data_IF_902543123971
#
_entry.id   IF_902543123971
#
_cell.length_a   1.000
_cell.length_b   1.000
_cell.length_c   1.000
_cell.angle_alpha   90.00
_cell.angle_beta   90.00
_cell.angle_gamma   90.00
#
_symmetry.space_group_name_H-M   'P 1'
#
loop_
_entity.id
_entity.type
_entity.pdbx_description
1 polymer ?
#
# COMPACT_ATOMS: atom_id res chain seq x y z
N UNK A 1 -29.85 -1.45 -2.07
CA UNK A 1 -30.09 0.18 -1.86
C UNK A 1 -29.68 0.29 -3.50
N UNK A 2 -31.18 0.91 -3.80
CA UNK A 2 -30.29 1.38 -5.56
C UNK A 2 -29.70 2.86 -5.80
N UNK A 3 -29.33 3.24 -6.82
CA UNK A 3 -28.68 4.11 -7.01
C UNK A 3 -29.65 5.40 -6.56
N UNK A 4 -31.06 5.53 -6.53
CA UNK A 4 -31.95 6.38 -6.34
C UNK A 4 -31.62 6.82 -4.67
N UNK A 5 -31.96 5.97 -3.82
CA UNK A 5 -31.60 6.03 -2.40
C UNK A 5 -30.25 6.23 -1.97
N UNK A 6 -29.24 5.92 -2.82
CA UNK A 6 -27.58 6.43 -2.54
C UNK A 6 -28.28 7.82 -2.93
N UNK A 7 -28.45 8.19 -3.99
CA UNK A 7 -28.32 9.69 -4.12
C UNK A 7 -29.23 10.63 -3.00
N UNK A 8 -30.38 10.09 -2.80
CA UNK A 8 -31.64 10.81 -1.97
C UNK A 8 -30.63 10.82 -0.48
N UNK A 9 -29.75 9.69 -0.10
CA UNK A 9 -29.20 9.99 1.29
C UNK A 9 -28.24 10.79 1.38
N UNK A 10 -27.56 10.88 -0.28
CA UNK A 10 -26.49 11.84 -0.17
C UNK A 10 -26.54 13.64 -0.08
N UNK A 11 -28.11 13.68 -0.85
CA UNK A 11 -28.48 14.97 -0.80
C UNK A 11 -29.07 15.85 0.42
N UNK A 12 -29.54 14.75 1.25
CA UNK A 12 -29.82 15.19 2.74
C UNK A 12 -28.32 15.59 3.47
N UNK A 13 -27.53 14.77 3.10
CA UNK A 13 -26.11 15.28 3.60
C UNK A 13 -25.27 16.60 3.04
N UNK A 14 -25.40 16.83 1.46
CA UNK A 14 -25.05 18.01 0.88
C UNK A 14 -25.52 19.61 1.20
N UNK A 15 -26.83 19.61 2.15
CA UNK A 15 -27.79 20.47 2.48
C UNK A 15 -26.88 21.64 3.39
N UNK A 16 -25.42 20.71 3.91
CA UNK A 16 -24.75 21.42 4.80
C UNK A 16 -23.05 21.78 3.78
N UNK A 17 -23.19 21.56 3.07
CA UNK A 17 -21.91 21.28 2.18
C UNK A 17 -21.70 22.54 0.81
N UNK A 18 -23.02 22.53 0.26
CA UNK A 18 -23.06 23.22 -0.47
C UNK A 18 -21.93 25.23 -0.79
N UNK A 19 -21.74 25.34 -0.02
CA UNK A 19 -20.35 26.52 0.16
C UNK A 19 -18.76 26.29 0.69
N UNK A 20 -18.63 24.89 0.82
CA UNK A 20 -17.15 25.01 0.76
C UNK A 20 -16.94 24.99 -0.62
N UNK A 21 -16.20 25.66 -1.08
CA UNK A 21 -15.32 25.63 -2.15
C UNK A 21 -14.12 25.30 -1.48
N UNK A 22 -13.51 24.04 -1.72
CA UNK A 22 -12.14 23.52 -1.87
C UNK A 22 -11.30 24.92 -1.55
N UNK A 23 -10.49 25.34 -0.80
CA UNK A 23 -9.87 26.38 -0.50
C UNK A 23 -8.89 26.45 -1.55
N UNK A 24 -9.06 27.53 -2.71
CA UNK A 24 -8.03 27.59 -3.74
C UNK A 24 -6.45 27.84 -3.22
N UNK A 25 -6.36 27.89 -1.80
CA UNK A 25 -5.22 28.21 -1.08
C UNK A 25 -4.68 27.08 -1.30
N UNK A 26 -4.98 25.77 -1.46
CA UNK A 26 -3.87 24.40 -1.36
C UNK A 26 -3.65 24.04 -2.46
N UNK A 27 -3.45 25.27 -3.71
CA UNK A 27 -2.14 25.53 -4.95
C UNK A 27 -1.23 26.38 -4.68
N UNK A 28 -1.04 27.06 -3.40
CA UNK A 28 -0.13 28.20 -3.69
C UNK A 28 0.85 27.25 -2.24
N UNK A 29 1.80 27.37 -3.02
CA UNK A 29 2.79 27.74 -1.87
C UNK A 29 3.28 26.20 -1.08
N UNK A 30 3.70 25.11 -1.03
CA UNK A 30 4.86 24.08 -0.52
C UNK A 30 6.08 24.37 -0.73
N UNK A 31 6.08 26.22 -0.31
CA UNK A 31 7.61 26.40 -0.07
C UNK A 31 7.98 26.30 1.59
N UNK A 32 7.04 26.24 2.34
CA UNK A 32 7.21 25.97 4.02
C UNK A 32 7.94 25.03 4.00
N UNK A 33 8.97 25.80 5.11
CA UNK A 33 9.92 25.15 5.75
C UNK A 33 9.09 23.44 6.04
N UNK A 34 9.05 22.16 6.07
CA UNK A 34 8.02 21.24 6.72
C UNK A 34 9.19 21.21 8.19
N UNK A 35 8.94 20.64 9.40
CA UNK A 35 9.88 21.01 10.49
C UNK A 35 9.59 19.33 10.44
N UNK A 36 10.57 18.96 10.21
CA UNK A 36 11.24 17.19 10.66
C UNK A 36 10.71 16.58 12.10
N UNK A 37 10.42 17.30 13.45
CA UNK A 37 9.75 17.22 14.27
C UNK A 37 8.17 16.63 14.08
N UNK A 38 7.81 16.46 13.14
CA UNK A 38 6.25 16.22 12.71
C UNK A 38 6.09 14.79 12.33
N UNK A 39 7.61 14.15 11.68
CA UNK A 39 7.92 12.77 11.02
C UNK A 39 8.03 12.02 12.12
N UNK A 40 7.76 10.79 12.49
CA UNK A 40 7.34 9.75 13.25
C UNK A 40 8.50 8.17 12.84
N UNK A 41 9.29 8.94 12.59
CA UNK A 41 10.42 7.98 12.28
C UNK A 41 11.20 6.91 12.97
N UNK A 42 11.31 5.49 12.67
CA UNK A 42 11.81 4.51 13.87
C UNK A 42 13.25 3.89 12.75
N UNK A 43 14.22 4.31 13.20
CA UNK A 43 15.45 3.70 12.85
C UNK A 43 15.21 1.77 13.32
N UNK A 44 16.07 1.22 11.58
CA UNK A 44 16.20 -0.46 11.97
C UNK A 44 17.16 -0.88 11.25
N UNK A 45 17.52 -1.71 11.20
CA UNK A 45 19.03 -2.40 10.66
C UNK A 45 18.29 -3.71 9.94
N UNK A 46 19.03 -3.90 9.05
CA UNK A 46 18.55 -5.01 8.20
C UNK A 46 20.09 -5.91 7.79
N UNK A 47 20.44 -6.90 8.46
CA UNK A 47 21.60 -7.33 8.20
C UNK A 47 21.16 -8.19 6.92
N UNK A 48 22.15 -7.52 5.53
CA UNK A 48 22.42 -8.07 4.38
C UNK A 48 23.34 -8.70 3.86
N UNK A 49 24.58 -8.32 4.73
CA UNK A 49 26.08 -8.82 4.77
C UNK A 49 26.91 -8.16 3.40
N UNK A 50 26.21 -6.86 3.42
CA UNK A 50 27.48 -5.89 1.93
C UNK A 50 28.28 -5.32 2.57
N UNK A 51 29.56 -5.06 2.23
CA UNK A 51 30.71 -4.42 2.56
C UNK A 51 30.61 -3.06 2.17
N UNK A 52 29.37 -2.51 1.73
CA UNK A 52 28.93 -1.32 1.53
C UNK A 52 27.32 -0.78 2.12
N UNK A 53 27.46 -0.53 3.61
CA UNK A 53 26.05 -0.20 3.79
C UNK A 53 25.04 0.61 2.92
N UNK A 54 23.94 0.96 2.83
CA UNK A 54 23.03 1.29 2.08
C UNK A 54 21.84 1.89 3.04
N UNK A 55 21.66 3.50 2.67
CA UNK A 55 20.54 3.83 3.65
C UNK A 55 19.30 4.34 3.11
N UNK A 56 17.90 3.92 3.35
CA UNK A 56 16.72 4.45 3.00
C UNK A 56 15.73 4.86 3.14
N UNK A 57 14.76 5.58 3.34
CA UNK A 57 13.73 5.87 3.82
C UNK A 57 12.51 5.23 3.30
N UNK A 58 12.09 3.93 4.42
CA UNK A 58 11.16 3.33 3.70
C UNK A 58 9.56 3.73 4.19
N UNK A 59 8.48 4.43 3.57
CA UNK A 59 6.90 4.86 3.81
C UNK A 59 6.58 4.08 2.89
N UNK A 60 4.88 4.10 3.00
CA UNK A 60 4.23 3.89 3.16
C UNK A 60 2.49 4.22 3.27
N UNK A 61 1.13 3.71 2.07
CA UNK A 61 0.13 4.65 2.64
C UNK A 61 0.02 5.76 3.18
N UNK A 62 0.26 6.67 1.79
CA UNK A 62 0.27 8.06 1.69
C UNK A 62 -1.47 8.59 1.60
N UNK A 63 -1.91 7.80 0.87
CA UNK A 63 -3.55 8.27 0.49
C UNK A 63 -3.94 9.55 0.45
N UNK A 64 -2.47 10.00 -0.76
CA UNK A 64 -2.96 11.34 -1.64
C UNK A 64 -4.50 10.99 -2.23
N UNK A 65 -5.26 12.49 -1.74
CA UNK A 65 -6.76 12.87 -2.44
C UNK A 65 -6.79 13.90 -2.88
N UNK A 66 -6.63 14.15 -4.43
CA UNK A 66 -7.14 15.34 -5.27
C UNK A 66 -7.94 15.16 -6.24
N UNK A 67 -8.35 16.07 -6.58
CA UNK A 67 -9.53 15.95 -7.76
C UNK A 67 -9.13 17.30 -8.73
N UNK A 68 -9.88 17.59 -9.70
CA UNK A 68 -9.91 18.11 -10.59
C UNK A 68 -11.09 18.39 -11.31
N UNK A 69 -11.56 19.56 -12.57
CA UNK A 69 -12.32 19.44 -13.33
C UNK A 69 -12.42 18.31 -14.15
N UNK A 70 -11.07 17.57 -14.86
CA UNK A 70 -11.33 16.07 -15.25
C UNK A 70 -11.90 15.01 -15.26
N UNK A 71 -12.29 15.13 -13.65
CA UNK A 71 -12.57 14.33 -12.95
C UNK A 71 -14.69 14.16 -12.98
N UNK A 72 -15.35 13.29 -12.85
CA UNK A 72 -16.88 13.08 -12.78
C UNK A 72 -17.47 14.10 -11.24
N UNK A 73 -18.24 14.53 -11.06
CA UNK A 73 -18.85 14.74 -9.96
C UNK A 73 -18.69 14.03 -8.93
N UNK A 74 -19.26 12.51 -9.32
CA UNK A 74 -19.24 11.38 -8.31
C UNK A 74 -17.54 11.23 -7.51
N UNK A 75 -16.46 10.84 -8.70
CA UNK A 75 -15.32 10.98 -7.82
C UNK A 75 -14.53 12.53 -7.30
N UNK A 76 -15.42 13.90 -7.75
CA UNK A 76 -15.08 14.96 -6.92
C UNK A 76 -15.95 14.83 -5.19
N UNK A 77 -17.18 14.44 -5.54
CA UNK A 77 -17.98 14.14 -3.93
C UNK A 77 -17.01 13.36 -3.57
N UNK A 78 -16.57 11.73 -3.89
CA UNK A 78 -16.02 11.03 -3.07
C UNK A 78 -14.61 11.54 -2.12
N UNK A 79 -13.51 12.13 -3.36
CA UNK A 79 -12.98 12.83 -2.48
C UNK A 79 -12.93 14.23 -1.75
N UNK A 80 -13.92 14.62 -1.61
CA UNK A 80 -14.30 15.48 0.02
C UNK A 80 -14.43 14.51 0.96
N UNK A 81 -15.18 13.74 0.80
CA UNK A 81 -14.82 12.86 2.22
C UNK A 81 -13.85 12.49 2.32
N UNK A 82 -12.94 11.72 1.67
CA UNK A 82 -11.84 11.23 1.43
C UNK A 82 -10.51 11.81 2.41
N UNK A 83 -10.90 13.28 1.70
CA UNK A 83 -9.47 14.34 2.03
C UNK A 83 -10.29 14.58 3.43
N UNK A 84 -11.25 14.26 4.40
CA UNK A 84 -12.01 14.59 5.53
C UNK A 84 -11.12 13.44 6.82
N UNK A 85 -11.04 12.53 5.98
CA UNK A 85 -9.79 11.25 6.54
C UNK A 85 -8.35 11.32 6.43
N UNK A 86 -8.33 11.86 5.41
CA UNK A 86 -6.66 11.49 5.27
C UNK A 86 -5.90 12.98 4.90
N UNK A 87 -5.98 14.05 5.40
CA UNK A 87 -5.75 15.57 5.20
C UNK A 87 -4.63 15.98 4.94
N UNK A 88 -3.56 14.68 5.51
CA UNK A 88 -2.30 15.61 5.87
C UNK A 88 -1.22 14.11 4.73
N UNK A 89 -1.96 13.83 3.71
CA UNK A 89 -0.91 12.76 3.20
C UNK A 89 -0.03 13.30 1.93
N UNK A 90 -0.31 14.50 1.64
CA UNK A 90 0.57 15.04 0.93
C UNK A 90 1.62 16.04 1.76
N UNK A 91 1.54 16.41 2.92
CA UNK A 91 2.13 16.88 3.85
C UNK A 91 3.39 16.35 4.33
N UNK A 92 3.15 15.20 4.82
CA UNK A 92 4.06 13.99 4.88
C UNK A 92 4.70 13.68 4.59
N UNK A 93 3.99 13.28 2.85
CA UNK A 93 4.81 12.64 2.03
C UNK A 93 5.60 14.22 1.47
N UNK A 94 5.54 14.87 1.11
CA UNK A 94 6.80 16.09 0.90
C UNK A 94 7.92 16.27 2.28
N UNK A 95 7.27 15.76 3.48
CA UNK A 95 8.42 16.00 4.32
C UNK A 95 8.99 15.42 4.70
N UNK A 96 8.96 13.45 4.07
CA UNK A 96 9.24 12.44 3.94
C UNK A 96 10.48 12.74 2.98
N UNK A 97 10.24 13.20 1.77
CA UNK A 97 11.27 13.37 0.48
C UNK A 97 12.51 14.44 1.18
N UNK A 98 12.21 15.56 1.16
CA UNK A 98 13.13 16.38 1.79
C UNK A 98 13.89 15.83 2.70
N UNK A 99 13.33 14.81 4.28
CA UNK A 99 13.78 14.58 5.01
C UNK A 99 15.13 13.08 4.34
N UNK A 100 15.02 12.31 3.20
CA UNK A 100 15.73 11.80 2.46
C UNK A 100 16.14 12.58 1.32
N UNK A 101 15.90 13.33 0.96
CA UNK A 101 17.13 14.54 0.66
C UNK A 101 18.02 14.80 1.72
N UNK A 102 17.61 15.79 2.25
CA UNK A 102 18.68 16.18 3.02
C UNK A 102 19.75 15.17 4.12
N UNK A 103 19.21 14.07 4.32
CA UNK A 103 20.16 12.49 4.67
C UNK A 103 20.58 12.29 3.71
N UNK A 104 20.64 12.07 2.74
CA UNK A 104 20.99 11.28 1.18
C UNK A 104 20.72 9.65 1.22
N UNK A 105 19.32 9.57 1.51
CA UNK A 105 18.73 8.49 1.62
C UNK A 105 17.91 7.82 0.71
N UNK A 106 18.15 6.53 0.17
CA UNK A 106 17.25 6.03 -1.01
C UNK A 106 16.12 5.93 -0.32
N UNK A 107 14.76 6.06 -1.62
CA UNK A 107 13.14 6.37 -0.78
C UNK A 107 13.14 5.00 -1.54
N UNK A 108 12.01 4.44 -0.87
CA UNK A 108 11.07 3.51 -0.87
C UNK A 108 9.79 3.69 -0.40
N UNK A 109 8.55 3.17 -1.58
CA UNK A 109 7.05 3.49 -0.96
C UNK A 109 6.36 1.70 -1.33
N UNK A 110 6.23 1.57 -0.16
CA UNK A 110 5.18 0.29 -0.48
C UNK A 110 3.61 0.18 -0.61
N UNK A 111 3.36 1.17 -1.66
CA UNK A 111 2.08 0.96 -1.82
C UNK A 111 0.88 2.10 -1.18
N UNK A 112 -0.05 2.16 -1.89
CA UNK A 112 -1.31 3.34 -1.02
C UNK A 112 -0.93 4.79 -1.12
N UNK A 113 -0.07 4.96 -2.75
CA UNK A 113 0.31 6.29 -2.78
C UNK A 113 -0.85 7.22 -2.87
N UNK A 114 -1.87 6.87 -3.08
CA UNK A 114 -3.16 7.78 -3.58
C UNK A 114 -4.40 6.96 -2.81
N UNK A 115 -5.13 7.43 -2.95
CA UNK A 115 -6.43 6.90 -2.30
C UNK A 115 -7.41 6.12 -3.48
N UNK A 116 -7.54 6.80 -4.12
CA UNK A 116 -7.95 6.40 -5.69
C UNK A 116 -7.64 6.62 -6.50
N UNK A 117 -8.15 6.31 -8.14
CA UNK A 117 -7.69 7.13 -9.27
C UNK A 117 -8.56 7.95 -10.00
N UNK A 118 -7.89 9.35 -10.07
CA UNK A 118 -8.46 10.65 -10.46
C UNK A 118 -7.14 11.04 -11.08
N UNK A 119 -7.11 11.96 -12.21
CA UNK A 119 -6.10 11.99 -12.82
C UNK A 119 -4.99 13.05 -12.36
N UNK A 120 -5.92 14.01 -11.20
CA UNK A 120 -4.88 14.98 -10.24
C UNK A 120 -4.31 14.21 -9.12
N UNK A 121 -4.79 12.85 -8.95
CA UNK A 121 -3.71 12.22 -7.96
C UNK A 121 -2.36 11.32 -8.86
N UNK A 122 -3.01 11.21 -10.23
CA UNK A 122 -2.00 10.46 -11.31
C UNK A 122 -1.07 11.73 -11.46
N UNK A 123 -1.37 12.76 -11.60
CA UNK A 123 -0.45 14.30 -11.94
C UNK A 123 0.71 14.47 -10.94
N UNK A 124 -0.55 14.06 -9.47
CA UNK A 124 0.86 14.40 -8.11
C UNK A 124 1.48 13.46 -8.14
N UNK A 125 0.89 12.38 -8.34
CA UNK A 125 2.07 11.16 -8.35
C UNK A 125 3.26 10.78 -8.94
N UNK A 126 3.07 11.29 -10.47
CA UNK A 126 4.10 11.72 -11.30
C UNK A 126 5.27 12.41 -10.68
N UNK A 127 4.61 13.61 -10.50
CA UNK A 127 5.40 14.69 -10.43
C UNK A 127 6.25 14.56 -8.93
N UNK A 128 5.81 13.56 -8.03
CA UNK A 128 6.55 13.41 -6.84
C UNK A 128 7.74 12.14 -7.10
N UNK A 129 7.08 11.42 -7.76
CA UNK A 129 8.11 9.99 -8.30
C UNK A 129 9.53 10.94 -9.22
N UNK A 130 9.11 11.73 -10.08
CA UNK A 130 10.15 12.41 -10.52
C UNK A 130 10.91 13.06 -9.77
N UNK A 131 10.46 13.67 -8.73
CA UNK A 131 11.84 14.14 -7.66
C UNK A 131 12.61 13.72 -7.33
N UNK A 132 13.12 11.99 -7.63
CA UNK A 132 14.03 11.27 -6.94
C UNK A 132 14.01 9.96 -7.49
N UNK A 133 14.98 8.95 -7.26
CA UNK A 133 15.36 7.64 -7.29
C UNK A 133 14.09 7.06 -6.46
N UNK A 134 12.90 6.44 -7.03
CA UNK A 134 12.71 5.74 -6.21
C UNK A 134 12.26 4.24 -6.03
N UNK A 135 12.09 3.46 -5.09
CA UNK A 135 11.67 2.09 -5.30
C UNK A 135 10.07 1.86 -4.88
N UNK A 136 9.27 1.24 -5.81
CA UNK A 136 8.21 1.49 -5.03
C UNK A 136 7.33 0.03 -5.47
N UNK A 137 6.04 -0.24 -4.73
CA UNK A 137 4.94 -1.29 -5.10
C UNK A 137 3.82 -0.45 -5.07
N UNK A 138 3.04 -1.20 -5.61
CA UNK A 138 1.22 -0.72 -5.52
C UNK A 138 0.87 -0.96 -4.63
N UNK A 139 -0.14 -0.75 -3.90
CA UNK A 139 -1.23 -1.41 -2.90
C UNK A 139 -2.64 -1.09 -3.51
N UNK A 140 -3.13 -1.79 -2.41
CA UNK A 140 -4.59 -1.93 -3.03
C UNK A 140 -5.36 -0.92 -3.07
N UNK A 141 -5.36 0.49 -2.81
CA UNK A 141 -5.78 2.02 -3.07
C UNK A 141 -5.59 2.41 -4.44
N UNK A 142 -4.65 1.95 -4.71
CA UNK A 142 -4.51 2.05 -6.26
C UNK A 142 -5.37 1.45 -7.95
N UNK A 143 -6.00 0.43 -7.47
CA UNK A 143 -7.28 0.18 -7.63
C UNK A 143 -8.12 0.13 -7.29
N UNK A 144 -8.68 0.76 -6.42
CA UNK A 144 -10.02 0.95 -5.40
C UNK A 144 -11.12 1.86 -6.19
N UNK A 145 -12.31 1.07 -6.32
CA UNK A 145 -13.44 2.03 -6.55
C UNK A 145 -14.06 2.01 -5.61
N UNK A 146 -14.52 2.92 -4.35
CA UNK A 146 -15.58 3.56 -3.53
C UNK A 146 -16.31 3.48 -3.98
N UNK A 147 -17.31 3.38 -5.63
CA UNK A 147 -18.40 3.93 -5.99
C UNK A 147 -18.25 2.60 -6.28
N UNK A 148 -20.04 2.14 -5.45
CA UNK A 148 -21.27 0.82 -6.00
C UNK A 148 -20.59 -0.27 -6.26
N UNK A 149 -19.06 -0.37 -6.25
CA UNK A 149 -18.67 -1.93 -6.48
C UNK A 149 -17.96 -2.18 -5.50
N UNK A 150 -17.29 -3.79 -5.39
CA UNK A 150 -16.70 -3.69 -4.45
C UNK A 150 -15.17 -2.77 -4.29
N UNK A 151 -14.28 -2.86 -3.14
CA UNK A 151 -13.32 -2.04 -3.07
C UNK A 151 -11.77 -2.83 -3.51
N UNK A 152 -12.21 -4.11 -4.49
CA UNK A 152 -11.40 -4.80 -4.90
C UNK A 152 -12.26 -5.89 -6.02
N UNK A 153 -11.93 -5.33 -6.91
CA UNK A 153 -12.30 -5.53 -8.36
C UNK A 153 -11.53 -6.12 -9.10
N UNK A 154 -11.40 -6.96 -9.78
CA UNK A 154 -9.79 -7.85 -10.28
C UNK A 154 -10.55 -7.19 -12.00
N UNK A 155 -11.78 -7.07 -12.20
CA UNK A 155 -11.80 -6.35 -13.94
C UNK A 155 -11.55 -5.32 -13.87
N UNK A 156 -12.19 -4.04 -12.63
CA UNK A 156 -10.98 -2.65 -12.76
C UNK A 156 -9.95 -2.91 -12.65
N UNK A 157 -8.95 -3.33 -11.68
CA UNK A 157 -7.54 -3.44 -11.58
C UNK A 157 -7.41 -3.22 -13.23
N UNK A 158 -7.50 -5.08 -14.13
CA UNK A 158 -7.22 -5.43 -14.87
C UNK A 158 -7.27 -4.02 -16.17
N UNK A 159 -8.55 -3.30 -16.14
CA UNK A 159 -8.50 -2.39 -17.19
C UNK A 159 -7.71 -0.87 -16.86
N UNK A 160 -7.31 -0.61 -15.24
CA UNK A 160 -6.43 0.52 -15.01
C UNK A 160 -5.07 0.24 -14.83
N UNK A 161 -4.80 -1.14 -14.74
CA UNK A 161 -3.42 -1.49 -14.76
C UNK A 161 -2.36 -0.33 -15.54
N UNK A 162 -2.87 -0.10 -17.01
CA UNK A 162 -2.09 0.82 -17.72
C UNK A 162 -1.59 2.34 -17.04
N UNK A 163 -2.83 2.57 -16.62
CA UNK A 163 -2.95 4.02 -16.20
C UNK A 163 -2.11 4.28 -14.94
N UNK A 164 -2.15 3.12 -14.00
CA UNK A 164 -1.39 3.30 -12.69
C UNK A 164 0.33 3.17 -13.15
N UNK A 165 0.25 2.29 -14.11
CA UNK A 165 1.68 2.07 -14.65
C UNK A 165 1.99 3.42 -15.19
N UNK A 166 1.59 4.08 -15.63
CA UNK A 166 2.15 5.01 -16.71
C UNK A 166 3.03 6.55 -15.58
N UNK A 167 2.32 6.29 -14.23
CA UNK A 167 2.90 7.23 -12.83
C UNK A 167 3.98 6.47 -12.20
N UNK A 168 3.96 5.37 -12.64
CA UNK A 168 5.43 4.32 -11.87
C UNK A 168 6.68 4.61 -12.25
N UNK A 169 7.80 4.54 -11.48
CA UNK A 169 9.18 4.73 -12.02
C UNK A 169 9.62 3.06 -12.39
N UNK A 170 8.31 2.00 -11.89
CA UNK A 170 9.41 0.92 -12.26
C UNK A 170 7.84 0.10 -12.56
N UNK A 171 7.80 -1.10 -13.17
CA UNK A 171 7.28 -2.42 -13.26
C UNK A 171 6.55 -2.54 -12.35
N UNK A 172 5.42 -2.32 -12.22
CA UNK A 172 4.03 -2.41 -10.65
C UNK A 172 3.40 -3.70 -10.68
N UNK A 173 3.92 -4.94 -11.55
CA UNK A 173 3.23 -6.31 -11.11
C UNK A 173 4.49 -7.18 -10.56
N UNK A 174 5.77 -7.06 -11.03
CA UNK A 174 7.11 -7.09 -10.78
C UNK A 174 8.21 -6.49 -10.95
N UNK A 175 9.19 -6.36 -10.33
CA UNK A 175 10.36 -5.85 -10.98
C UNK A 175 11.69 -6.32 -9.76
N UNK A 176 12.82 -5.81 -10.46
CA UNK A 176 14.12 -6.02 -9.46
C UNK A 176 15.08 -4.77 -9.92
N UNK A 177 15.78 -4.59 -8.25
CA UNK A 177 16.58 -3.48 -9.04
C UNK A 177 18.18 -3.69 -7.84
N UNK A 178 19.06 -4.40 -8.58
CA UNK A 178 20.49 -4.39 -7.88
C UNK A 178 21.24 -2.88 -7.24
N UNK A 179 21.52 -2.60 -6.05
CA UNK A 179 22.37 -1.37 -5.33
C UNK A 179 23.13 -1.95 -4.29
N UNK A 180 24.23 -1.72 -4.53
CA UNK A 180 25.71 -2.52 -3.62
C UNK A 180 24.90 -3.62 -3.02
N UNK A 181 25.16 -4.62 -4.05
CA UNK A 181 24.56 -6.10 -4.26
C UNK A 181 24.02 -6.51 -3.38
N UNK A 182 22.55 -5.47 -3.29
CA UNK A 182 21.64 -6.06 -2.08
C UNK A 182 20.16 -6.05 -3.77
N UNK A 183 19.48 -7.04 -4.18
CA UNK A 183 18.53 -7.36 -4.68
C UNK A 183 16.98 -6.54 -4.36
N UNK A 184 17.19 -5.64 -4.48
CA UNK A 184 15.38 -5.38 -4.25
C UNK A 184 14.64 -5.75 -5.12
N UNK A 185 13.42 -6.64 -4.58
CA UNK A 185 12.38 -7.35 -5.77
C UNK A 185 11.45 -6.88 -5.54
N UNK A 186 10.14 -6.33 -6.12
CA UNK A 186 9.19 -5.79 -5.78
C UNK A 186 8.32 -6.98 -6.62
N UNK A 187 6.93 -6.85 -5.95
CA UNK A 187 5.65 -7.28 -6.48
C UNK A 187 4.63 -6.73 -5.75
N UNK A 188 3.34 -6.84 -6.76
CA UNK A 188 2.15 -6.45 -6.82
C UNK A 188 1.51 -7.62 -5.84
N UNK A 189 1.14 -7.22 -5.05
CA UNK A 189 0.22 -8.14 -4.14
C UNK A 189 -1.07 -7.67 -3.63
N UNK A 190 -1.67 -6.63 -4.14
CA UNK A 190 -2.52 -5.77 -3.72
C UNK A 190 -4.05 -6.06 -3.58
N UNK A 191 -4.13 -7.46 -4.36
CA UNK A 191 -5.47 -8.04 -4.20
C UNK A 191 -4.96 -9.30 -3.27
N UNK A 192 -4.07 -9.42 -2.39
CA UNK A 192 -3.96 -10.69 -1.47
C UNK A 192 -3.74 -11.79 -2.26
N UNK A 193 -3.07 -11.54 -3.85
CA UNK A 193 -2.98 -13.00 -4.56
C UNK A 193 -1.38 -12.33 -5.23
N UNK A 194 -0.83 -13.74 -5.28
CA UNK A 194 0.71 -13.93 -5.98
C UNK A 194 0.47 -14.63 -7.09
N UNK A 195 0.83 -14.25 -8.42
CA UNK A 195 0.60 -15.10 -9.51
C UNK A 195 1.77 -16.43 -9.91
N UNK A 196 1.24 -16.94 -10.60
CA UNK A 196 2.85 -18.43 -10.69
C UNK A 196 3.59 -17.54 -11.88
N UNK A 197 3.74 -16.37 -12.39
CA UNK A 197 4.36 -15.52 -13.08
C UNK A 197 5.34 -14.61 -12.32
N UNK A 198 4.80 -13.89 -11.15
CA UNK A 198 5.43 -13.47 -9.77
C UNK A 198 6.05 -14.28 -9.39
N UNK A 199 5.91 -15.49 -9.07
CA UNK A 199 6.46 -16.17 -8.15
C UNK A 199 7.70 -17.04 -9.03
N UNK A 200 7.47 -17.73 -10.36
CA UNK A 200 8.48 -17.60 -11.59
C UNK A 200 9.83 -16.05 -11.53
N UNK A 201 9.59 -14.89 -11.51
CA UNK A 201 9.95 -13.73 -11.32
C UNK A 201 10.72 -13.92 -10.30
N UNK A 202 10.23 -13.91 -9.31
CA UNK A 202 11.26 -14.10 -7.69
C UNK A 202 12.15 -14.97 -7.81
N UNK A 203 12.02 -16.62 -8.04
CA UNK A 203 12.42 -17.44 -8.06
C UNK A 203 14.07 -17.19 -9.17
N UNK A 204 13.73 -16.65 -9.96
CA UNK A 204 14.72 -15.86 -11.03
C UNK A 204 15.57 -15.33 -10.50
N UNK A 205 15.03 -14.50 -9.47
CA UNK A 205 15.89 -13.12 -8.81
C UNK A 205 16.87 -13.77 -7.65
N UNK A 206 15.90 -14.40 -6.51
CA UNK A 206 16.26 -15.61 -5.78
C UNK A 206 17.65 -16.31 -5.82
N UNK A 207 17.86 -16.80 -7.58
CA UNK A 207 18.97 -17.88 -8.17
C UNK A 207 20.16 -16.79 -8.11
N UNK A 208 19.80 -15.39 -8.22
CA UNK A 208 21.52 -14.33 -8.57
C UNK A 208 22.23 -15.12 -7.20
N UNK A 209 22.14 -15.45 -5.97
CA UNK A 209 22.49 -15.68 -5.42
C UNK A 209 22.83 -14.36 -4.12
N UNK A 210 22.18 -13.06 -4.47
CA UNK A 210 22.64 -11.83 -3.90
C UNK A 210 21.45 -11.82 -2.41
N UNK A 211 21.82 -11.11 -1.33
CA UNK A 211 20.62 -11.12 -0.58
C UNK A 211 19.65 -10.15 -0.95
N UNK A 212 18.23 -10.57 -0.67
CA UNK A 212 17.00 -10.40 -1.47
C UNK A 212 16.27 -9.62 -0.20
N UNK A 213 16.17 -8.13 -0.15
CA UNK A 213 14.90 -7.83 -0.05
C UNK A 213 13.19 -7.49 -0.94
N UNK A 214 12.32 -8.03 -0.21
CA UNK A 214 11.47 -7.91 -1.00
C UNK A 214 10.20 -6.42 -0.72
N UNK A 215 10.06 -6.14 -1.49
CA UNK A 215 9.23 -4.86 -1.38
C UNK A 215 7.60 -5.47 -1.90
N UNK A 216 6.62 -5.30 -1.30
CA UNK A 216 5.32 -5.91 -1.52
C UNK A 216 4.56 -4.51 -0.43
N UNK A 217 2.90 -4.02 -0.65
CA UNK A 217 2.05 -3.42 -0.33
C UNK A 217 1.86 -4.77 1.26
N UNK A 218 1.29 -5.64 0.99
CA UNK A 218 0.35 -6.37 1.94
C UNK A 218 1.58 -7.26 3.01
N UNK A 219 1.52 -7.68 3.79
CA UNK A 219 2.17 -7.87 4.60
C UNK A 219 1.87 -9.38 4.39
N UNK A 220 3.32 -10.44 4.57
CA UNK A 220 2.67 -11.85 4.26
C UNK A 220 2.25 -12.32 6.00
N UNK A 221 1.12 -13.55 6.09
CA UNK A 221 0.53 -13.94 6.83
C UNK A 221 1.88 -14.65 7.87
N UNK A 222 1.58 -13.99 9.29
CA UNK A 222 2.26 -14.89 10.52
C UNK A 222 1.17 -14.96 11.74
N UNK A 223 1.34 -16.31 12.80
CA UNK A 223 0.52 -16.37 13.54
C UNK A 223 0.34 -14.68 14.63
N UNK A 224 1.61 -14.36 14.48
CA UNK A 224 2.32 -13.42 15.74
C UNK A 224 1.67 -11.93 14.73
N UNK A 225 1.36 -11.76 13.78
CA UNK A 225 1.12 -10.63 12.97
C UNK A 225 -0.73 -10.65 13.12
N UNK A 226 -1.20 -11.74 12.48
CA UNK A 226 -2.51 -12.44 12.66
C UNK A 226 -2.80 -11.89 13.91
N UNK A 227 -2.18 -12.18 15.43
CA UNK A 227 -2.57 -11.96 16.64
C UNK A 227 -2.50 -9.75 16.74
N UNK A 228 -1.35 -10.31 16.16
CA UNK A 228 -1.57 -8.13 16.59
C UNK A 228 -2.56 -7.91 16.09
N UNK A 229 -2.58 -7.99 14.76
CA UNK A 229 -3.93 -6.89 14.21
C UNK A 229 -5.75 -7.59 15.02
N UNK A 230 -5.44 -8.64 15.22
CA UNK A 230 -6.85 -8.99 16.24
C UNK A 230 -6.72 -7.75 17.35
N UNK A 231 -5.86 -7.69 18.42
CA UNK A 231 -5.69 -7.14 19.13
C UNK A 231 -5.85 -5.61 19.39
N UNK A 232 -5.44 -4.56 17.76
CA UNK A 232 -5.54 -3.82 17.28
C UNK A 232 -7.30 -3.46 17.10
N UNK A 233 -8.19 -4.70 16.99
CA UNK A 233 -9.69 -4.56 16.09
C UNK A 233 -9.26 -4.23 15.16
N UNK A 234 -8.82 -4.53 14.40
CA UNK A 234 -8.80 -4.82 12.81
C UNK A 234 -8.42 -6.25 12.26
N UNK A 235 -10.03 -6.92 13.08
CA UNK A 235 -9.72 -8.28 12.28
C UNK A 235 -9.84 -8.52 10.86
N UNK A 236 -10.12 -7.23 10.21
CA UNK A 236 -10.39 -7.01 8.53
C UNK A 236 -9.31 -6.82 7.87
N UNK A 237 -8.15 -6.88 8.60
CA UNK A 237 -6.81 -6.50 7.98
C UNK A 237 -6.16 -7.94 7.59
N UNK A 238 -6.41 -8.20 6.51
CA UNK A 238 -5.93 -9.76 5.99
C UNK A 238 -3.78 -9.30 5.75
N UNK A 239 -3.89 -10.50 5.85
CA UNK A 239 -2.36 -10.72 5.53
C UNK A 239 -2.49 -11.56 4.35
N UNK A 240 -1.36 -11.63 3.30
CA UNK A 240 -1.33 -11.97 2.00
C UNK A 240 -0.52 -13.88 2.74
N UNK A 241 -1.35 -14.70 1.71
CA UNK A 241 -1.27 -16.24 1.93
C UNK A 241 -1.65 -16.47 3.49
N UNK A 242 -2.19 -15.98 4.17
CA UNK A 242 -3.33 -16.62 5.36
C UNK A 242 -3.33 -18.55 5.02
N UNK A 243 -3.65 -19.13 6.10
CA UNK A 243 -4.09 -20.28 5.74
C UNK A 243 -5.50 -20.46 5.58
N UNK A 244 -6.23 -21.00 4.92
CA UNK A 244 -7.64 -20.98 4.69
C UNK A 244 -8.61 -21.38 5.58
N UNK A 245 -8.07 -21.82 6.44
CA UNK A 245 -9.14 -22.45 8.16
C UNK A 245 -9.02 -20.99 8.93
N UNK A 246 -7.98 -20.08 8.93
CA UNK A 246 -7.82 -19.23 9.96
C UNK A 246 -8.45 -17.63 8.89
N UNK A 247 -8.39 -17.60 7.36
CA UNK A 247 -8.83 -16.85 7.23
C UNK A 247 -10.57 -17.09 7.26
N UNK A 248 -10.61 -18.23 7.42
CA UNK A 248 -12.42 -18.53 7.61
C UNK A 248 -13.24 -18.44 9.37
N UNK A 249 -11.92 -18.57 10.04
CA UNK A 249 -12.58 -18.08 11.20
C UNK A 249 -12.25 -16.49 11.68
N UNK A 250 -11.47 -15.91 11.13
CA UNK A 250 -11.35 -14.18 10.96
C UNK A 250 -13.04 -14.15 10.64
N UNK A 251 -13.41 -14.07 9.57
CA UNK A 251 -14.82 -13.90 8.56
C UNK A 251 -15.69 -14.26 9.61
N UNK A 252 -15.51 -15.61 10.10
CA UNK A 252 -16.87 -15.62 11.05
C UNK A 252 -16.79 -14.40 12.38
N UNK A 253 -15.84 -13.83 12.49
CA UNK A 253 -15.93 -12.82 13.90
C UNK A 253 -16.38 -11.49 13.08
N UNK A 254 -16.24 -11.43 12.09
CA UNK A 254 -16.87 -10.16 11.54
C UNK A 254 -18.51 -9.81 11.77
N UNK A 255 -18.73 -8.96 12.06
CA UNK A 255 -19.82 -8.65 12.07
C UNK A 255 -20.54 -8.26 10.40
N UNK A 256 -21.60 -9.03 10.30
CA UNK A 256 -22.06 -8.12 8.70
C UNK A 256 -22.06 -6.97 8.69
N UNK A 257 -21.24 -6.39 8.57
CA UNK A 257 -21.62 -4.79 8.43
C UNK A 257 -22.05 -4.34 6.63
N UNK A 258 -21.89 -5.61 5.75
CA UNK A 258 -22.73 -5.57 4.45
C UNK A 258 -23.73 -6.30 4.43
N UNK A 259 -24.41 -6.10 5.09
CA UNK A 259 -25.89 -7.17 5.25
C UNK A 259 -26.83 -7.42 4.32
N UNK A 260 -26.16 -6.16 3.14
CA UNK A 260 -27.51 -6.43 2.28
C UNK A 260 -26.97 -6.20 0.68
N UNK A 261 -25.91 -7.07 0.29
CA UNK A 261 -25.19 -7.80 -0.31
C UNK A 261 -25.30 -8.89 -0.98
N UNK A 262 -25.76 -9.47 -2.00
CA UNK A 262 -25.88 -10.87 -2.45
C UNK A 262 -24.93 -12.03 -2.16
N UNK A 263 -24.69 -13.15 -1.70
CA UNK A 263 -23.49 -13.80 -0.74
C UNK A 263 -22.65 -14.42 -2.08
N UNK A 264 -23.16 -14.52 -3.29
CA UNK A 264 -22.58 -15.00 -4.36
C UNK A 264 -21.63 -14.56 -5.61
N UNK A 265 -21.80 -13.08 -4.86
CA UNK A 265 -21.04 -11.62 -5.37
C UNK A 265 -19.62 -12.16 -5.29
N UNK A 266 -18.93 -12.12 -6.77
CA UNK A 266 -17.30 -12.38 -6.69
C UNK A 266 -16.43 -11.50 -5.95
N UNK A 267 -16.57 -10.20 -6.15
CA UNK A 267 -16.23 -9.32 -5.27
C UNK A 267 -16.11 -9.62 -3.38
N UNK A 268 -17.30 -9.75 -3.30
CA UNK A 268 -17.61 -10.79 -1.61
C UNK A 268 -16.47 -11.34 -1.09
N UNK A 269 -16.45 -12.86 -1.93
CA UNK A 269 -15.43 -13.60 -1.64
C UNK A 269 -14.00 -12.75 -1.85
N UNK A 270 -13.75 -11.94 -2.94
CA UNK A 270 -12.37 -11.26 -2.21
C UNK A 270 -12.21 -10.35 -1.38
N UNK A 271 -13.04 -9.44 -1.23
CA UNK A 271 -12.96 -8.21 0.16
C UNK A 271 -13.35 -8.82 1.42
N UNK A 272 -14.21 -9.71 1.76
CA UNK A 272 -14.42 -10.71 3.02
C UNK A 272 -13.51 -11.87 3.28
N UNK A 273 -13.21 -12.91 2.34
CA UNK A 273 -12.70 -14.26 2.57
C UNK A 273 -11.28 -13.48 2.74
N UNK A 274 -10.61 -13.03 1.52
CA UNK A 274 -9.24 -12.54 1.59
C UNK A 274 -8.80 -14.31 1.61
N UNK A 275 -9.57 -15.59 1.23
CA UNK A 275 -8.52 -16.34 0.98
C UNK A 275 -7.44 -16.42 0.19
N UNK A 276 -6.06 -17.32 0.36
CA UNK A 276 -5.25 -17.41 -0.53
C UNK A 276 -5.81 -18.59 -1.49
N UNK A 277 -5.40 -18.18 -3.17
CA UNK A 277 -5.58 -19.42 -3.62
C UNK A 277 -4.00 -20.32 -3.99
N UNK A 278 -4.20 -21.51 -4.29
CA UNK A 278 -2.87 -21.79 -4.30
C UNK A 278 -1.57 -21.80 -4.97
N UNK A 279 -1.68 -20.97 -5.81
CA UNK A 279 -0.61 -20.39 -6.36
C UNK A 279 0.28 -19.60 -5.00
N UNK A 280 -0.76 -18.58 -4.13
CA UNK A 280 -0.04 -17.85 -3.26
C UNK A 280 0.62 -18.15 -1.96
N UNK A 281 -0.65 -19.83 -1.38
CA UNK A 281 0.12 -20.73 -0.50
C UNK A 281 1.29 -20.88 -1.02
N UNK A 282 1.55 -21.63 -2.25
CA UNK A 282 2.93 -22.45 -2.41
C UNK A 282 3.67 -21.08 -2.44
N UNK A 283 3.49 -20.15 -2.90
CA UNK A 283 4.52 -18.99 -3.01
C UNK A 283 5.31 -18.66 -1.63
N UNK A 284 4.02 -18.49 -0.62
CA UNK A 284 4.51 -17.82 1.08
C UNK A 284 5.23 -19.32 1.52
N UNK A 285 5.08 -20.47 1.15
CA UNK A 285 5.74 -21.64 1.54
C UNK A 285 7.08 -21.82 1.63
N UNK A 286 7.26 -21.61 0.05
CA UNK A 286 8.44 -21.84 -0.55
C UNK A 286 9.10 -20.18 -0.60
N UNK A 287 8.79 -19.01 0.11
CA UNK A 287 9.39 -18.10 0.12
C UNK A 287 9.81 -17.68 1.75
N UNK A 288 9.51 -18.96 2.59
CA UNK A 288 10.08 -18.96 4.22
C UNK A 288 11.35 -20.10 3.90
N UNK A 289 11.54 -20.68 2.40
CA UNK A 289 12.82 -21.36 2.79
C UNK A 289 13.81 -20.99 2.08
N UNK A 290 13.93 -19.41 1.61
CA UNK A 290 15.02 -18.99 0.81
C UNK A 290 15.79 -18.31 1.69
N UNK A 291 17.18 -19.16 1.79
CA UNK A 291 18.07 -18.60 2.40
C UNK A 291 18.79 -17.18 2.08
N UNK A 292 18.79 -16.22 1.21
CA UNK A 292 18.93 -15.60 0.49
C UNK A 292 18.43 -14.12 0.98
N UNK A 293 17.21 -14.35 0.99
CA UNK A 293 15.61 -13.67 1.95
C UNK A 293 16.24 -12.98 3.13
N UNK A 294 16.50 -12.12 3.20
CA UNK A 294 17.11 -11.01 4.43
C UNK A 294 15.79 -9.91 4.96
N UNK A 295 14.75 -9.61 4.24
CA UNK A 295 13.97 -8.49 4.45
C UNK A 295 12.70 -8.43 3.81
N UNK A 296 11.50 -8.50 4.54
CA UNK A 296 10.15 -8.01 3.76
C UNK A 296 9.56 -6.76 4.28
N UNK A 297 10.00 -5.34 2.97
CA UNK A 297 9.40 -4.40 3.45
C UNK A 297 7.79 -4.39 2.98
N UNK A 298 6.85 -4.07 3.97
CA UNK A 298 5.77 -3.42 3.47
C UNK A 298 4.56 -2.46 4.43
N UNK A 299 3.54 -2.28 4.19
CA UNK A 299 3.02 -1.35 4.39
C UNK A 299 1.30 -1.82 5.16
N UNK A 300 0.05 -0.78 4.51
CA UNK A 300 -1.35 -1.41 4.20
C UNK A 300 -1.93 -1.51 5.99
N UNK A 301 -1.31 -2.14 7.15
CA UNK A 301 -2.06 -1.99 8.45
C UNK A 301 -1.76 -0.76 8.69
N UNK A 302 -0.95 0.17 8.27
CA UNK A 302 -1.43 1.49 9.09
C UNK A 302 -0.51 1.31 10.76
N UNK A 303 0.49 0.35 11.10
CA UNK A 303 0.62 0.47 12.18
C UNK A 303 2.11 0.15 11.60
N UNK A 304 2.99 0.36 12.67
CA UNK A 304 4.60 -0.47 12.92
C UNK A 304 4.49 -1.94 13.57
N UNK A 305 5.11 -2.54 12.80
CA UNK A 305 5.30 -4.58 13.12
C UNK A 305 6.38 -4.98 12.51
N UNK A 306 7.26 -5.20 13.54
CA UNK A 306 8.34 -5.94 13.42
C UNK A 306 8.61 -7.46 13.61
N UNK A 307 8.35 -8.60 12.71
CA UNK A 307 8.75 -9.82 13.19
C UNK A 307 9.76 -10.61 12.13
N UNK A 308 9.96 -12.32 12.85
CA UNK A 308 10.42 -13.23 12.05
C UNK A 308 9.52 -13.54 11.27
N UNK A 309 9.93 -13.81 9.59
CA UNK A 309 9.08 -14.32 8.94
C UNK A 309 9.44 -15.79 8.55
N UNK A 310 10.78 -15.89 8.23
CA UNK A 310 11.46 -17.24 8.14
C UNK A 310 12.73 -17.45 9.13
N UNK A 311 13.60 -18.36 9.06
CA UNK A 311 14.91 -18.24 9.90
C UNK A 311 15.72 -17.53 9.44
N UNK A 312 15.78 -16.49 8.18
CA UNK A 312 16.87 -16.00 7.28
C UNK A 312 16.47 -14.72 7.63
N UNK A 313 15.21 -14.11 7.35
CA UNK A 313 13.92 -13.03 7.03
C UNK A 313 13.29 -12.37 8.25
N UNK A 314 13.40 -11.42 8.03
CA UNK A 314 12.50 -10.42 9.18
C UNK A 314 11.81 -9.74 8.30
N UNK A 315 10.40 -9.66 8.53
CA UNK A 315 9.23 -8.90 8.02
C UNK A 315 8.76 -7.50 8.69
N UNK A 316 8.82 -6.60 8.03
CA UNK A 316 9.07 -5.02 8.64
C UNK A 316 7.44 -4.30 7.80
N UNK A 317 6.83 -4.23 8.94
CA UNK A 317 5.09 -3.69 8.07
C UNK A 317 5.24 -2.02 8.95
N UNK A 318 5.99 -1.34 7.82
CA UNK A 318 5.94 0.21 8.29
C UNK A 318 4.60 1.30 8.89
N UNK A 319 4.51 1.89 9.47
CA UNK A 319 3.26 2.82 9.71
C UNK A 319 2.98 3.41 8.15
N UNK A 320 1.62 4.25 8.78
CA UNK A 320 1.55 4.84 7.68
C UNK A 320 1.47 6.22 7.23
N UNK A 321 2.29 6.53 5.93
CA UNK A 321 2.81 8.00 5.85
C UNK A 321 1.93 9.22 6.09
N UNK A 322 0.58 8.97 5.68
CA UNK A 322 -0.70 9.70 6.21
C UNK A 322 -0.62 10.60 7.11
N UNK A 323 0.33 9.89 8.17
CA UNK A 323 0.46 10.53 9.76
C UNK A 323 2.18 10.55 9.93
N UNK A 324 2.68 10.19 8.87
CA UNK A 324 4.44 10.94 8.88
C UNK A 324 4.83 9.46 9.49
N UNK A 325 4.87 8.40 9.82
CA UNK A 325 5.54 7.40 9.86
C UNK A 325 6.53 6.63 9.31
N UNK A 326 7.31 6.30 8.98
CA UNK A 326 8.04 5.61 8.52
C UNK A 326 8.96 5.26 9.05
N UNK A 327 10.68 3.98 8.54
CA UNK A 327 11.38 3.59 8.67
C UNK A 327 12.62 3.82 7.99
N UNK A 328 13.68 4.51 8.71
CA UNK A 328 14.73 4.81 8.55
C UNK A 328 15.96 3.43 8.37
N UNK A 329 16.01 2.92 7.12
CA UNK A 329 16.32 1.91 7.02
C UNK A 329 18.20 1.68 6.68
N UNK A 330 19.35 0.68 7.64
CA UNK A 330 19.92 0.49 7.21
C UNK A 330 20.10 -1.02 6.59
N UNK A 331 20.91 -1.07 5.51
CA UNK A 331 21.60 -2.30 4.86
C UNK A 331 22.77 -2.46 5.30
N UNK A 332 23.48 -3.57 5.89
CA UNK A 332 24.46 -3.93 6.40
C UNK A 332 25.19 -5.17 6.11
#
# INVERSE_FOLDING_TARGET
>A
MNRRNFLESLAGAAGVLATSQLPESVHAEVTRKVSFNALNLQEIEIPVGVPTPLKALHISDTHLVRVDDRDDELKRFLAAKRYSLYPWGEYFLSASIQYAKEHHLQLIHTGDIFDFITEANLDLTASYYNTGDWMTSVGNHEFNIYLQEASHNAEYKARSIDTVQSVYPNNIVYSSRIINDINFVNIDNSYFYITEEQHAFVEKEMQRGLPVILLCHIPFYTPEHCKHNMAKKRPNVALCGAPNEITDQLNKLKRPTYSNVEPDAEWRRISVSQRADKPTLEFTSWLKEQKNLKGILSGHCHHFFIERFSPTAIQYCVGANLRGDGFVVTFK
#
